data_IF_761822843380
#
_entry.id   IF_761822843380
#
_cell.length_a   1.000
_cell.length_b   1.000
_cell.length_c   1.000
_cell.angle_alpha   90.00
_cell.angle_beta   90.00
_cell.angle_gamma   90.00
#
_symmetry.space_group_name_H-M   'P 1'
#
loop_
_entity.id
_entity.type
_entity.pdbx_description
1 polymer ?
#
# COMPACT_ATOMS: atom_id res chain seq x y z
N UNK A 1 6.57 12.51 7.00
CA UNK A 1 6.71 11.57 6.55
C UNK A 1 7.28 10.02 6.56
N UNK A 2 6.32 9.32 7.41
CA UNK A 2 7.10 7.56 7.95
C UNK A 2 6.18 6.81 7.18
N UNK A 3 7.07 5.43 7.21
CA UNK A 3 6.50 3.89 6.65
C UNK A 3 6.35 3.36 7.56
N UNK A 4 5.13 2.52 7.22
CA UNK A 4 4.42 1.80 8.45
C UNK A 4 5.18 0.23 7.79
N UNK A 5 4.96 -0.18 6.79
CA UNK A 5 5.20 -1.20 5.98
C UNK A 5 5.27 -0.94 4.92
N UNK A 6 6.15 -2.10 4.11
CA UNK A 6 6.36 -1.71 2.46
C UNK A 6 6.25 -3.53 2.31
N UNK A 7 6.18 -3.80 0.76
CA UNK A 7 6.88 -5.37 0.46
C UNK A 7 6.97 -4.63 -1.07
N UNK A 8 8.22 -4.55 -1.25
CA UNK A 8 8.63 -4.52 -3.20
C UNK A 8 8.48 -5.98 -3.58
N UNK A 9 7.84 -6.21 -4.70
CA UNK A 9 7.47 -7.01 -5.40
C UNK A 9 8.89 -7.03 -6.74
N UNK A 10 8.69 -7.95 -7.52
CA UNK A 10 9.57 -7.81 -8.98
C UNK A 10 8.98 -7.19 -9.72
N UNK A 11 7.70 -6.68 -9.94
CA UNK A 11 7.39 -6.06 -11.11
C UNK A 11 6.44 -4.83 -10.60
N UNK A 12 6.22 -4.58 -9.18
CA UNK A 12 5.45 -3.04 -8.68
C UNK A 12 5.83 -3.27 -6.92
N UNK A 13 5.70 -2.34 -6.17
CA UNK A 13 5.50 -2.31 -4.91
C UNK A 13 4.48 -1.81 -4.02
N UNK A 14 4.32 -2.30 -2.81
CA UNK A 14 3.51 -1.57 -1.80
C UNK A 14 3.95 -1.00 -0.67
N UNK A 15 3.36 0.17 -0.48
CA UNK A 15 3.99 1.12 0.80
C UNK A 15 2.32 1.71 1.44
N UNK A 16 2.83 1.18 3.07
CA UNK A 16 1.96 2.04 4.13
C UNK A 16 2.47 3.09 4.65
N UNK A 17 2.30 4.37 4.10
CA UNK A 17 1.93 6.08 4.59
C UNK A 17 1.67 6.42 5.59
N UNK A 18 2.13 7.44 6.06
CA UNK A 18 1.81 8.13 7.34
C UNK A 18 2.04 9.58 6.80
N UNK A 19 1.38 10.40 5.76
CA UNK A 19 2.05 11.66 5.61
C UNK A 19 1.40 12.85 7.05
N UNK A 20 2.33 13.54 7.17
CA UNK A 20 2.28 14.55 8.15
C UNK A 20 1.13 16.05 7.44
N UNK A 21 1.41 16.41 6.41
CA UNK A 21 0.83 17.37 5.95
C UNK A 21 0.44 17.10 4.64
N UNK A 22 -0.52 17.67 4.04
CA UNK A 22 -1.28 18.36 2.46
C UNK A 22 -0.16 18.01 1.60
N UNK A 23 0.08 16.80 0.60
CA UNK A 23 1.23 16.90 -0.29
C UNK A 23 2.70 16.26 -0.09
N UNK A 24 2.57 15.67 1.12
CA UNK A 24 3.73 14.70 1.36
C UNK A 24 3.50 13.55 0.97
N UNK A 25 2.86 13.34 0.39
CA UNK A 25 2.73 11.60 -0.48
C UNK A 25 3.15 11.88 -1.82
N UNK A 26 2.74 13.01 -2.25
CA UNK A 26 2.81 13.21 -3.94
C UNK A 26 4.50 13.51 -3.66
N UNK A 27 4.85 14.50 -3.10
CA UNK A 27 6.30 14.72 -2.90
C UNK A 27 7.00 13.34 -2.65
N UNK A 28 7.02 13.04 -1.89
CA UNK A 28 7.51 11.56 -1.53
C UNK A 28 7.82 10.52 -2.39
N UNK A 29 6.84 9.97 -3.17
CA UNK A 29 6.46 9.53 -4.44
C UNK A 29 7.10 9.98 -5.24
N UNK A 30 6.99 11.58 -6.00
CA UNK A 30 8.08 12.10 -6.88
C UNK A 30 9.68 11.61 -6.54
N UNK A 31 9.86 12.00 -5.38
CA UNK A 31 11.22 11.91 -5.15
C UNK A 31 11.84 10.33 -5.22
N UNK A 32 10.66 9.21 -4.67
CA UNK A 32 11.30 8.23 -4.77
C UNK A 32 11.48 7.84 -6.18
N UNK A 33 10.21 8.26 -7.09
CA UNK A 33 10.57 7.73 -8.41
C UNK A 33 11.19 7.78 -9.54
N UNK A 34 11.70 9.71 -8.95
CA UNK A 34 12.99 10.08 -9.89
C UNK A 34 14.14 9.41 -9.45
N UNK A 35 14.10 9.17 -8.24
CA UNK A 35 15.56 9.00 -7.92
C UNK A 35 15.84 7.53 -8.29
N UNK A 36 14.94 6.97 -8.51
CA UNK A 36 14.53 5.13 -8.62
C UNK A 36 15.49 4.74 -10.05
N UNK A 37 14.18 5.56 -11.12
CA UNK A 37 14.59 5.36 -12.95
C UNK A 37 16.27 5.24 -12.56
N UNK A 38 16.72 6.27 -12.75
CA UNK A 38 18.14 6.43 -13.60
C UNK A 38 19.05 5.93 -12.81
N UNK A 39 18.80 5.67 -11.52
CA UNK A 39 19.68 4.63 -11.10
C UNK A 39 19.44 3.10 -11.45
N UNK A 40 18.06 2.56 -11.79
CA UNK A 40 18.14 1.54 -12.01
C UNK A 40 18.47 1.23 -13.78
N UNK A 41 18.44 2.27 -14.53
CA UNK A 41 18.66 2.23 -16.05
C UNK A 41 20.25 2.07 -16.13
N UNK A 42 21.30 3.21 -15.34
CA UNK A 42 22.61 2.80 -14.86
C UNK A 42 22.80 1.20 -14.53
N UNK A 43 22.31 0.88 -13.70
CA UNK A 43 22.90 -0.14 -13.22
C UNK A 43 22.33 -1.24 -13.72
N UNK A 44 21.41 -1.66 -15.11
CA UNK A 44 20.95 -2.12 -15.99
C UNK A 44 21.55 -2.01 -17.24
N UNK A 45 22.29 -0.82 -17.64
CA UNK A 45 23.15 -0.25 -18.73
C UNK A 45 22.14 -0.21 -19.93
N UNK A 46 20.52 0.82 -19.42
CA UNK A 46 19.16 0.56 -20.09
C UNK A 46 18.90 2.12 -20.46
N UNK A 47 20.21 3.19 -20.35
CA UNK A 47 19.61 4.54 -20.28
C UNK A 47 19.21 5.11 -21.35
N UNK A 48 17.80 5.33 -21.22
CA UNK A 48 17.45 5.74 -22.30
C UNK A 48 16.11 5.52 -22.99
N UNK A 49 15.88 3.97 -22.32
CA UNK A 49 14.78 3.40 -23.13
C UNK A 49 13.68 3.78 -22.80
N UNK A 50 13.23 5.09 -22.11
CA UNK A 50 11.95 5.51 -22.08
C UNK A 50 11.97 5.07 -19.77
N UNK A 51 10.41 5.46 -19.54
CA UNK A 51 10.12 5.08 -17.95
C UNK A 51 10.05 3.67 -17.09
N UNK A 52 10.93 3.65 -16.48
CA UNK A 52 10.69 2.51 -15.98
C UNK A 52 8.75 2.34 -15.14
N UNK A 53 8.55 3.35 -14.54
CA UNK A 53 7.54 3.36 -14.26
C UNK A 53 6.02 4.00 -15.18
N UNK A 54 4.81 2.60 -14.96
CA UNK A 54 3.84 3.04 -16.03
C UNK A 54 2.85 3.62 -15.23
N UNK A 55 3.01 4.50 -15.47
CA UNK A 55 1.51 5.71 -15.35
C UNK A 55 1.78 6.44 -13.24
N UNK A 56 0.62 6.90 -12.91
CA UNK A 56 0.71 7.18 -11.86
C UNK A 56 0.54 6.37 -10.34
N UNK A 57 0.99 6.86 -9.69
CA UNK A 57 1.22 5.49 -8.22
C UNK A 57 -0.83 5.53 -7.81
N UNK A 58 -1.50 4.32 -7.43
CA UNK A 58 -2.26 4.10 -6.81
C UNK A 58 -2.40 4.70 -5.09
N UNK A 59 -3.75 5.18 -4.73
CA UNK A 59 -3.15 5.64 -3.17
C UNK A 59 -4.94 5.42 -2.80
N UNK A 60 -4.64 4.91 -1.22
CA UNK A 60 -6.45 4.95 -0.74
C UNK A 60 -6.32 5.23 0.92
N UNK A 61 -6.87 6.03 1.48
CA UNK A 61 -6.82 6.61 2.97
C UNK A 61 -7.44 5.31 3.77
N UNK A 62 -6.79 4.99 5.13
CA UNK A 62 -7.11 4.05 5.73
C UNK A 62 -7.02 4.65 7.05
N UNK A 63 -8.17 4.42 8.11
CA UNK A 63 -7.98 5.12 9.64
C UNK A 63 -6.94 4.45 10.02
N UNK A 64 -6.99 4.92 11.33
CA UNK A 64 -5.65 4.29 12.26
C UNK A 64 -6.38 3.83 13.04
N UNK A 65 -7.30 2.43 12.79
CA UNK A 65 -7.68 1.71 13.45
C UNK A 65 -7.56 0.52 13.27
N UNK A 66 -7.68 -0.86 13.22
CA UNK A 66 -7.46 -2.54 13.03
C UNK A 66 -7.85 -2.56 11.45
N UNK A 67 -8.70 -1.26 10.72
CA UNK A 67 -8.50 -1.21 9.01
C UNK A 67 -6.66 -1.15 8.79
N UNK A 68 -6.54 -0.64 9.05
CA UNK A 68 -4.54 -0.09 9.00
C UNK A 68 -3.54 -2.05 9.40
N UNK A 69 -3.97 -2.31 10.78
CA UNK A 69 -3.65 -3.53 10.79
C UNK A 69 -4.07 -4.72 9.62
N UNK A 70 -5.30 -4.78 9.08
CA UNK A 70 -5.38 -5.10 7.78
C UNK A 70 -4.83 -5.14 6.75
N UNK A 71 -4.77 -3.67 6.39
CA UNK A 71 -3.96 -3.47 4.94
C UNK A 71 -2.35 -3.34 5.46
N UNK A 72 -1.90 -3.00 6.38
CA UNK A 72 -0.96 -3.69 6.55
C UNK A 72 -0.23 -5.30 6.30
N UNK A 73 -1.19 -5.79 7.17
CA UNK A 73 -1.12 -7.47 6.60
C UNK A 73 -0.97 -8.03 4.84
N UNK A 74 -2.19 -7.48 4.64
CA UNK A 74 -2.06 -7.47 3.48
C UNK A 74 -0.76 -6.92 2.33
N UNK A 75 -0.02 -5.53 2.48
CA UNK A 75 1.29 -5.28 2.02
C UNK A 75 2.21 -6.31 2.59
N UNK A 76 2.23 -6.87 3.74
CA UNK A 76 3.42 -7.99 4.37
C UNK A 76 3.63 -8.76 4.03
N UNK A 77 1.93 -9.75 3.76
CA UNK A 77 1.65 -11.14 2.65
C UNK A 77 1.65 -11.08 1.61
N UNK A 78 2.14 -9.67 0.90
CA UNK A 78 1.85 -9.77 -0.16
C UNK A 78 3.14 -11.10 -1.36
N UNK A 79 4.14 -11.22 -1.20
CA UNK A 79 5.33 -11.95 -1.28
C UNK A 79 4.81 -13.21 -1.45
N UNK A 80 4.49 -13.73 -0.19
CA UNK A 80 3.81 -15.13 0.28
C UNK A 80 2.38 -15.84 -0.16
N UNK A 81 1.66 -14.85 -0.70
CA UNK A 81 0.38 -14.65 -1.45
C UNK A 81 1.11 -14.98 -3.21
N UNK A 82 1.78 -14.26 -3.64
CA UNK A 82 2.20 -14.31 -4.74
C UNK A 82 3.16 -15.59 -4.96
N UNK A 83 3.58 -16.32 -4.22
CA UNK A 83 4.17 -18.03 -4.13
C UNK A 83 5.62 -17.55 -4.22
N UNK A 84 5.87 -16.50 -4.33
CA UNK A 84 7.55 -16.20 -4.04
C UNK A 84 8.51 -16.21 -2.97
N UNK A 85 7.37 -16.59 -1.62
CA UNK A 85 8.17 -17.25 -0.54
C UNK A 85 7.13 -18.03 0.17
N UNK A 86 7.80 -19.23 0.77
CA UNK A 86 7.24 -19.86 2.02
C UNK A 86 6.48 -19.37 3.15
N UNK A 87 7.32 -18.66 3.59
CA UNK A 87 6.99 -17.58 4.64
C UNK A 87 7.20 -16.17 4.33
N UNK A 88 5.98 -15.58 5.15
CA UNK A 88 5.95 -13.81 4.76
C UNK A 88 6.97 -13.21 5.21
N UNK A 89 7.85 -13.38 6.38
CA UNK A 89 8.61 -12.90 6.94
C UNK A 89 10.04 -13.63 6.23
N UNK A 90 10.05 -14.68 5.48
CA UNK A 90 11.66 -14.70 4.68
C UNK A 90 11.50 -14.01 2.98
N UNK A 91 10.39 -12.69 2.93
CA UNK A 91 10.79 -12.38 2.05
C UNK A 91 11.81 -10.63 2.24
N UNK A 92 13.12 -10.81 1.73
CA UNK A 92 14.09 -10.18 1.93
C UNK A 92 13.59 -8.72 1.67
N UNK A 93 12.39 -8.59 0.67
CA UNK A 93 12.45 -6.72 0.06
C UNK A 93 10.49 -6.42 0.75
N UNK A 94 10.82 -6.82 2.19
CA UNK A 94 9.34 -6.50 3.02
C UNK A 94 9.82 -5.95 4.13
N UNK A 95 8.78 -5.32 4.62
CA UNK A 95 9.06 -4.49 6.20
C UNK A 95 9.27 -5.55 7.49
N UNK A 96 8.51 -7.00 7.25
CA UNK A 96 8.46 -7.99 8.05
C UNK A 96 9.61 -8.67 8.18
N UNK A 97 10.58 -8.74 6.98
CA UNK A 97 11.62 -9.21 6.91
C UNK A 97 12.74 -8.39 7.82
N UNK A 98 12.55 -7.34 7.45
CA UNK A 98 13.62 -5.99 7.73
C UNK A 98 13.25 -6.00 9.25
N UNK A 99 11.98 -5.96 10.01
CA UNK A 99 11.75 -6.05 11.38
C UNK A 99 12.58 -7.20 12.07
N UNK A 100 11.90 -8.50 11.28
CA UNK A 100 12.61 -9.59 12.21
C UNK A 100 14.50 -9.59 12.45
N UNK A 101 14.90 -8.76 11.10
CA UNK A 101 16.29 -8.85 11.20
C UNK A 101 16.79 -7.73 12.43
N UNK A 102 15.95 -7.03 12.98
CA UNK A 102 16.52 -6.19 13.97
C UNK A 102 17.16 -5.07 13.41
N UNK A 103 17.62 -5.19 12.00
CA UNK A 103 18.05 -3.77 11.61
C UNK A 103 17.62 -2.46 11.55
N UNK A 104 18.10 -1.39 12.39
CA UNK A 104 17.93 -0.44 12.14
C UNK A 104 17.54 0.02 11.19
N UNK A 105 16.10 0.65 10.95
CA UNK A 105 15.78 1.10 9.47
C UNK A 105 15.82 3.18 9.73
N UNK A 106 16.17 3.05 8.92
CA UNK A 106 16.22 4.23 8.73
C UNK A 106 14.33 5.61 8.70
N UNK A 107 13.95 4.67 7.75
CA UNK A 107 12.88 4.49 6.80
C UNK A 107 11.49 4.50 7.45
N UNK A 108 11.65 2.51 8.15
CA UNK A 108 10.69 2.28 8.68
C UNK A 108 10.22 2.65 10.40
N UNK A 109 9.36 3.23 10.32
CA UNK A 109 8.46 4.05 11.57
C UNK A 109 8.51 2.63 12.69
N UNK A 110 9.54 2.59 13.79
CA UNK A 110 9.12 1.90 15.11
C UNK A 110 8.09 2.02 15.51
N UNK A 111 7.19 2.97 15.90
CA UNK A 111 5.77 3.46 16.23
C UNK A 111 4.77 3.65 15.18
N UNK A 112 3.36 2.55 15.58
CA UNK A 112 2.07 2.74 14.44
C UNK A 112 1.16 3.34 15.58
N UNK A 113 0.54 3.78 14.70
CA UNK A 113 -0.91 4.80 15.28
C UNK A 113 -1.58 3.59 16.46
N UNK A 114 -1.98 2.37 16.25
CA UNK A 114 -2.53 1.07 16.22
C UNK A 114 -1.31 0.19 17.01
N UNK A 115 -1.43 -0.10 18.04
CA UNK A 115 -0.59 -1.31 18.64
C UNK A 115 -0.43 -2.29 18.08
N UNK A 116 0.75 -3.04 17.52
CA UNK A 116 1.19 -3.61 16.65
C UNK A 116 0.69 -5.28 17.61
N UNK A 117 0.05 -6.42 16.85
CA UNK A 117 -0.21 -7.93 17.93
C UNK A 117 1.21 -8.11 18.34
N UNK A 118 1.12 -8.67 19.83
CA UNK A 118 2.50 -9.49 19.98
C UNK A 118 2.78 -10.36 18.76
N UNK A 119 1.93 -11.58 18.51
CA UNK A 119 1.96 -12.45 17.42
C UNK A 119 2.00 -11.78 15.96
N UNK A 120 1.81 -10.67 15.30
CA UNK A 120 1.90 -10.18 14.23
C UNK A 120 2.38 -11.02 13.09
N UNK A 121 3.65 -11.82 13.51
CA UNK A 121 4.50 -12.28 12.02
C UNK A 121 3.45 -13.65 11.62
N UNK A 122 2.99 -14.40 12.76
CA UNK A 122 2.01 -15.78 12.87
C UNK A 122 0.88 -15.31 11.91
N UNK A 123 0.02 -13.96 12.61
CA UNK A 123 -1.15 -13.59 12.12
C UNK A 123 -0.72 -13.29 10.23
N UNK A 124 0.33 -12.82 9.98
CA UNK A 124 0.56 -12.16 8.24
C UNK A 124 1.05 -13.63 7.68
N UNK A 125 1.13 -14.42 8.04
CA UNK A 125 1.30 -15.91 7.86
C UNK A 125 -0.32 -16.68 7.72
N UNK A 126 -1.12 -16.84 8.30
CA UNK A 126 -2.57 -16.61 8.64
C UNK A 126 -3.22 -16.58 6.90
N UNK A 127 -3.93 -16.93 6.21
CA UNK A 127 -5.23 -16.64 4.88
C UNK A 127 -5.94 -15.62 5.41
N UNK A 128 -6.81 -14.63 4.50
CA UNK A 128 -7.07 -13.92 4.73
C UNK A 128 -8.81 -14.57 4.48
N UNK A 129 -9.56 -13.98 4.92
CA UNK A 129 -10.91 -14.18 4.05
C UNK A 129 -10.67 -13.85 2.75
N UNK A 130 -11.85 -14.52 2.08
CA UNK A 130 -11.86 -13.70 0.74
C UNK A 130 -12.88 -12.51 0.36
N UNK A 131 -13.33 -12.33 1.56
CA UNK A 131 -14.24 -10.93 1.31
C UNK A 131 -12.90 -9.89 1.67
N UNK A 132 -12.38 -9.90 2.70
CA UNK A 132 -11.55 -8.98 3.39
C UNK A 132 -10.27 -8.45 1.59
N UNK A 133 -9.82 -9.73 1.24
CA UNK A 133 -9.48 -9.76 -0.23
C UNK A 133 -9.60 -8.53 -0.99
N UNK A 134 -10.73 -9.37 -1.48
CA UNK A 134 -11.78 -8.81 -2.58
C UNK A 134 -12.46 -7.22 -2.09
N UNK A 135 -12.34 -6.90 -0.74
CA UNK A 135 -12.59 -5.22 -0.25
C UNK A 135 -11.10 -4.65 -0.33
N UNK A 136 -10.36 -5.15 -0.02
CA UNK A 136 -8.78 -4.55 -0.21
C UNK A 136 -8.09 -4.41 -1.97
N UNK A 137 -8.74 -5.72 -2.45
CA UNK A 137 -8.47 -5.45 -3.87
C UNK A 137 -8.93 -4.16 -4.97
N UNK A 138 -10.67 -4.00 -4.15
CA UNK A 138 -11.47 -3.10 -4.61
C UNK A 138 -10.78 -1.55 -4.44
N UNK A 139 -10.17 -1.85 -3.23
CA UNK A 139 -9.18 -0.21 -2.79
C UNK A 139 -8.26 0.09 -3.39
N UNK A 140 -7.62 -1.38 -3.59
CA UNK A 140 -5.68 -0.95 -4.09
C UNK A 140 -6.40 -0.77 -6.08
N UNK A 141 -7.43 -1.17 -6.28
CA UNK A 141 -7.47 -0.88 -8.02
C UNK A 141 -8.28 0.33 -8.19
N UNK A 142 -8.89 0.75 -7.15
CA UNK A 142 -10.17 1.87 -7.71
C UNK A 142 -9.90 3.24 -6.77
N UNK A 143 -8.75 3.30 -6.09
CA UNK A 143 -8.13 4.33 -4.78
C UNK A 143 -9.54 4.63 -4.28
N UNK A 144 -10.54 3.31 -3.81
CA UNK A 144 -11.49 3.60 -2.61
C UNK A 144 -11.44 3.36 -1.31
N UNK A 145 -11.17 4.73 -0.27
CA UNK A 145 -11.24 4.51 1.15
C UNK A 145 -11.49 3.18 1.86
N UNK A 146 -10.48 2.53 2.39
CA UNK A 146 -10.37 1.31 3.06
C UNK A 146 -11.18 1.51 4.52
N UNK A 147 -12.18 1.08 5.19
CA UNK A 147 -12.69 1.08 6.32
C UNK A 147 -13.89 0.65 5.96
N UNK A 148 -14.99 1.45 7.35
CA UNK A 148 -16.14 0.96 7.65
C UNK A 148 -17.02 2.32 6.39
N UNK A 149 -18.12 1.83 6.44
CA UNK A 149 -19.46 2.39 5.29
C UNK A 149 -19.17 3.71 5.31
N UNK A 150 -19.85 3.96 6.79
CA UNK A 150 -19.55 5.54 7.12
C UNK A 150 -18.62 6.62 6.70
N UNK A 151 -17.19 6.08 6.91
CA UNK A 151 -16.42 6.21 7.12
C UNK A 151 -15.45 6.28 5.77
N UNK A 152 -15.65 5.37 4.64
CA UNK A 152 -15.63 5.47 3.51
C UNK A 152 -16.17 6.89 2.41
N UNK A 153 -17.69 6.93 3.06
CA UNK A 153 -18.04 7.62 2.74
C UNK A 153 -17.88 9.75 2.91
N UNK A 154 -17.63 9.40 4.14
CA UNK A 154 -17.15 11.02 4.68
C UNK A 154 -15.66 11.05 4.15
N UNK A 155 -14.93 10.27 4.23
CA UNK A 155 -13.21 10.54 3.96
C UNK A 155 -13.70 10.87 2.15
N UNK A 156 -14.55 9.88 0.99
CA UNK A 156 -14.49 9.98 -0.05
C UNK A 156 -14.96 11.64 -0.56
N UNK A 157 -15.77 12.00 0.64
CA UNK A 157 -16.44 13.42 -0.03
C UNK A 157 -15.15 14.43 0.32
N UNK A 158 -14.78 14.26 1.94
CA UNK A 158 -13.44 15.04 2.26
C UNK A 158 -12.63 15.36 1.41
N UNK A 159 -11.94 14.36 1.40
CA UNK A 159 -10.99 14.18 -0.14
C UNK A 159 -10.80 13.82 -1.79
N UNK A 160 -12.13 14.66 -2.02
CA UNK A 160 -12.81 14.29 -3.38
C UNK A 160 -12.69 13.27 -4.09
N UNK A 161 -13.29 11.85 -3.20
CA UNK A 161 -12.58 10.71 -3.90
C UNK A 161 -14.01 10.11 -4.01
N UNK A 162 -15.18 11.04 -4.45
CA UNK A 162 -16.63 10.45 -4.65
C UNK A 162 -16.49 9.59 -5.92
N UNK A 163 -15.94 9.75 -6.80
CA UNK A 163 -15.95 9.34 -7.92
C UNK A 163 -15.35 7.35 -8.10
N UNK A 164 -14.36 7.54 -6.58
CA UNK A 164 -14.25 6.15 -6.58
C UNK A 164 -14.80 4.65 -5.60
N UNK A 165 -15.95 5.50 -5.54
CA UNK A 165 -17.18 4.67 -4.72
C UNK A 165 -18.64 4.32 -5.96
N UNK A 166 -18.39 4.95 -7.22
CA UNK A 166 -19.81 4.52 -7.53
C UNK A 166 -18.89 3.64 -8.62
N UNK A 167 -20.57 2.88 -9.28
CA UNK A 167 -19.97 1.69 -10.00
C UNK A 167 -19.36 2.42 -11.56
N UNK A 168 -18.71 1.55 -12.21
CA UNK A 168 -18.09 1.48 -13.28
C UNK A 168 -19.12 1.49 -14.48
N UNK A 169 -18.77 3.32 -15.17
CA UNK A 169 -20.01 3.50 -16.25
C UNK A 169 -20.99 5.10 -15.97
N UNK A 170 -21.51 5.29 -17.27
CA UNK A 170 -22.57 6.49 -16.94
C UNK A 170 -23.81 6.37 -16.10
N UNK A 171 -23.93 7.38 -14.88
CA UNK A 171 -24.96 7.10 -14.17
C UNK A 171 -25.99 7.23 -15.04
N UNK A 172 -26.90 5.59 -14.69
CA UNK A 172 -28.19 5.58 -14.72
C UNK A 172 -29.31 6.85 -14.90
N UNK A 173 -29.77 7.37 -15.91
CA UNK A 173 -30.94 8.62 -16.01
C UNK A 173 -32.00 8.09 -15.37
N UNK A 174 -32.45 8.84 -14.28
CA UNK A 174 -33.78 8.31 -14.04
C UNK A 174 -34.78 8.53 -14.77
N UNK A 175 -35.67 7.41 -15.05
CA UNK A 175 -36.91 7.87 -15.37
C UNK A 175 -37.56 9.24 -14.96
N UNK A 176 -37.73 10.10 -15.84
CA UNK A 176 -38.72 11.22 -15.41
C UNK A 176 -40.14 10.97 -15.75
#
# INVERSE_FOLDING_TARGET
MRVHCFCVMPDHWHLVLWPEHDGDLSEYLRWLTVTHTPRWHAAHHTSGTGPLYQGRFKSFPVPDDEHLLTVSRYVERNALRANLTSRAEDWRWGSLWQRRQQVPSVTLADTWPVPRPRQWTAFVNQPGTEAELQALRRSVVRGTPFGEARWQQDTAKTLSLGSTLRGRGRPRKSPG
#
